data_IF_895864942447
#
_entry.id   IF_895864942447
#
_cell.length_a   1.000
_cell.length_b   1.000
_cell.length_c   1.000
_cell.angle_alpha   90.00
_cell.angle_beta   90.00
_cell.angle_gamma   90.00
#
_symmetry.space_group_name_H-M   'P 1'
#
loop_
_entity.id
_entity.type
_entity.pdbx_description
1 polymer ?
#
# COMPACT_ATOMS: atom_id res chain seq x y z
N UNK A 1 6.46 -4.24 5.53
CA UNK A 1 7.14 -3.22 6.27
C UNK A 1 5.98 -2.61 7.66
N UNK A 2 5.00 -3.60 7.66
CA UNK A 2 4.17 -3.42 8.74
C UNK A 2 3.83 -4.91 8.76
N UNK A 3 4.61 -5.64 10.26
CA UNK A 3 4.29 -6.95 10.75
C UNK A 3 3.70 -7.15 11.69
N UNK A 4 3.68 -6.19 13.06
CA UNK A 4 3.50 -6.15 14.19
C UNK A 4 2.44 -5.01 14.68
N UNK A 5 2.27 -5.11 15.70
CA UNK A 5 1.05 -3.95 16.22
C UNK A 5 2.30 -2.67 16.72
N UNK A 6 3.80 -3.21 16.77
CA UNK A 6 4.37 -2.13 17.23
C UNK A 6 4.29 -1.61 16.13
N UNK A 7 4.30 -1.68 14.68
CA UNK A 7 4.45 -1.33 13.38
C UNK A 7 3.28 0.26 13.84
N UNK A 8 2.32 0.12 14.56
CA UNK A 8 1.72 0.83 14.61
C UNK A 8 1.59 2.83 15.38
N UNK A 9 1.56 3.74 14.36
CA UNK A 9 1.97 5.32 14.18
C UNK A 9 3.56 5.37 14.22
N UNK A 10 3.91 4.31 13.18
CA UNK A 10 5.42 4.61 12.71
C UNK A 10 5.47 4.65 11.05
N UNK A 11 5.85 5.72 10.95
CA UNK A 11 6.49 5.99 8.94
C UNK A 11 6.71 5.36 8.16
N UNK A 12 6.19 4.01 7.65
CA UNK A 12 7.18 3.33 6.84
C UNK A 12 7.22 4.06 5.49
N UNK A 13 8.36 3.97 4.57
CA UNK A 13 9.14 4.33 3.30
C UNK A 13 9.92 3.17 2.82
N UNK A 14 9.15 3.21 1.57
CA UNK A 14 9.83 2.28 0.62
C UNK A 14 9.80 3.06 -1.07
N UNK A 15 11.04 2.53 -1.32
CA UNK A 15 11.84 3.32 -2.34
C UNK A 15 10.68 2.30 -3.84
N UNK A 16 9.72 3.01 -4.28
CA UNK A 16 9.05 2.26 -5.40
C UNK A 16 10.42 2.05 -6.79
N UNK A 17 9.64 1.04 -7.31
CA UNK A 17 10.91 0.78 -8.71
C UNK A 17 10.47 1.36 -9.63
N UNK A 18 11.72 1.34 -10.44
CA UNK A 18 10.76 2.05 -11.83
C UNK A 18 10.00 1.90 -12.47
N UNK A 19 9.07 0.74 -12.60
CA UNK A 19 8.06 0.10 -12.69
C UNK A 19 6.56 0.51 -12.37
N UNK A 20 6.55 0.46 -11.06
CA UNK A 20 5.86 1.16 -9.69
C UNK A 20 5.87 2.39 -10.40
N UNK A 21 6.65 3.61 -10.22
CA UNK A 21 7.04 4.75 -10.45
C UNK A 21 6.24 5.29 -11.68
N UNK A 22 6.95 4.39 -13.24
CA UNK A 22 5.95 5.16 -14.36
C UNK A 22 4.40 4.72 -14.03
N UNK A 23 3.96 3.77 -13.60
CA UNK A 23 1.97 2.66 -13.23
C UNK A 23 1.97 3.86 -12.84
N UNK A 24 2.48 4.60 -11.33
CA UNK A 24 1.64 5.61 -10.57
C UNK A 24 1.35 6.70 -11.51
N UNK A 25 2.27 7.10 -12.22
CA UNK A 25 2.22 8.75 -13.16
C UNK A 25 1.38 8.24 -14.09
N UNK A 26 1.06 7.15 -15.02
CA UNK A 26 0.28 7.05 -15.99
C UNK A 26 -1.05 5.91 -16.27
N UNK A 27 -1.06 5.10 -15.20
CA UNK A 27 -2.38 4.59 -15.13
C UNK A 27 -3.35 4.87 -14.01
N UNK A 28 -4.49 4.25 -14.27
CA UNK A 28 -5.13 4.39 -13.16
C UNK A 28 -5.02 2.89 -12.03
N UNK A 29 -4.47 3.40 -10.58
CA UNK A 29 -3.99 2.16 -9.69
C UNK A 29 -4.92 2.10 -8.81
N UNK A 30 -5.49 0.76 -9.09
CA UNK A 30 -6.05 0.36 -7.46
C UNK A 30 -5.67 0.13 -6.33
N UNK A 31 -5.64 0.13 -5.06
CA UNK A 31 -4.95 -0.04 -4.18
C UNK A 31 -6.07 -0.40 -3.10
N UNK A 32 -5.62 -1.64 -2.34
CA UNK A 32 -6.06 -2.55 -1.37
C UNK A 32 -5.09 -2.77 -0.18
N UNK A 33 -5.55 -2.33 1.13
CA UNK A 33 -4.89 -3.10 2.13
C UNK A 33 -5.26 -3.93 3.43
N UNK A 34 -4.32 -4.94 3.38
CA UNK A 34 -4.78 -6.07 4.09
C UNK A 34 -4.20 -6.38 5.52
N UNK A 35 -4.70 -7.03 6.31
CA UNK A 35 -4.15 -7.69 7.26
C UNK A 35 -4.34 -8.89 7.87
N UNK A 36 -3.72 -9.53 8.45
CA UNK A 36 -3.48 -11.06 8.96
C UNK A 36 -5.47 -11.47 9.68
N UNK A 37 -5.64 -10.30 10.52
CA UNK A 37 -7.18 -10.40 10.74
C UNK A 37 -8.25 -9.94 9.73
N UNK A 38 -8.08 -9.55 8.95
CA UNK A 38 -8.84 -8.71 7.80
C UNK A 38 -8.25 -9.77 6.71
N UNK A 39 -7.96 -10.89 5.97
CA UNK A 39 -8.03 -10.68 4.73
C UNK A 39 -8.42 -9.98 3.50
N UNK A 40 -9.40 -10.05 3.48
CA UNK A 40 -10.66 -9.62 2.39
C UNK A 40 -10.02 -8.05 1.84
N UNK A 41 -9.68 -7.75 2.89
CA UNK A 41 -9.03 -5.86 2.49
C UNK A 41 -9.69 -5.23 3.76
N UNK A 42 -8.74 -4.55 4.62
CA UNK A 42 -9.09 -3.25 5.00
C UNK A 42 -10.01 -1.73 4.53
N UNK A 43 -8.93 -1.31 4.04
CA UNK A 43 -9.10 0.12 3.19
C UNK A 43 -9.18 -0.39 1.91
N UNK A 44 -9.85 0.11 1.02
CA UNK A 44 -9.93 0.64 -0.67
C UNK A 44 -9.85 2.06 -1.06
N UNK A 45 -8.77 2.11 -2.49
CA UNK A 45 -9.17 3.65 -2.76
C UNK A 45 -7.91 3.06 -4.14
N UNK A 46 -8.38 4.48 -4.83
CA UNK A 46 -7.60 4.85 -6.12
C UNK A 46 -7.10 5.52 -6.49
N UNK A 47 -5.66 5.46 -7.31
CA UNK A 47 -4.80 6.32 -7.33
C UNK A 47 -5.03 7.11 -8.90
N UNK A 48 -5.22 8.36 -9.54
CA UNK A 48 -5.48 8.60 -10.55
C UNK A 48 -5.24 10.22 -10.64
#
# INVERSE_FOLDING_TARGET
ICESAADFGVTKIFTPTTAILTAIKTDALYVNVHSTNRPSGIVRGQIR
#
